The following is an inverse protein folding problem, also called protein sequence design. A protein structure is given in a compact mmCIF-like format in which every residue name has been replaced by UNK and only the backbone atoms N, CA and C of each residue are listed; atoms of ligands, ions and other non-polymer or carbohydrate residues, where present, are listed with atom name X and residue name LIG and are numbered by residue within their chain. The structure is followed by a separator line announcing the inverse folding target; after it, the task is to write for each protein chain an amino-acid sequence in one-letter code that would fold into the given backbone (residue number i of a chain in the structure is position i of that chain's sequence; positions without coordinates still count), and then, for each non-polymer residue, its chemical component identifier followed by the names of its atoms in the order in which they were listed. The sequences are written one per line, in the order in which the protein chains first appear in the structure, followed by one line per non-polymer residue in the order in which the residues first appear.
data_IF_925814922099
#
_entry.id   IF_925814922099
#
_cell.length_a   1.000
_cell.length_b   1.000
_cell.length_c   1.000
_cell.angle_alpha   90.00
_cell.angle_beta   90.00
_cell.angle_gamma   90.00
#
_symmetry.space_group_name_H-M   'P 1'
#
loop_
_entity.id
_entity.type
_entity.pdbx_description
1 polymer ?
#
# COMPACT_ATOMS: atom_id res chain seq x y z
N UNK A 1 39.26 42.13 29.85
CA UNK A 1 39.32 41.15 30.23
C UNK A 1 39.46 39.81 29.49
N UNK A 2 40.67 38.90 28.92
CA UNK A 2 41.69 38.55 29.25
C UNK A 2 41.26 38.13 30.80
N UNK A 3 41.37 36.49 30.94
CA UNK A 3 41.99 35.53 31.71
C UNK A 3 42.31 34.58 30.83
N UNK A 4 43.62 34.04 30.12
CA UNK A 4 43.91 32.59 29.96
C UNK A 4 43.51 31.36 29.93
N UNK A 5 43.84 30.56 28.91
CA UNK A 5 44.87 29.56 28.87
C UNK A 5 45.12 28.18 29.74
N UNK A 6 45.02 27.23 29.41
CA UNK A 6 45.96 25.52 29.44
C UNK A 6 45.69 24.71 29.12
N UNK A 7 46.66 24.03 28.45
CA UNK A 7 47.17 22.97 28.45
C UNK A 7 46.25 21.73 27.66
N UNK A 8 46.22 20.75 26.92
CA UNK A 8 47.38 20.29 26.06
C UNK A 8 48.11 19.05 26.18
N UNK A 9 47.65 18.01 25.54
CA UNK A 9 48.15 16.48 25.68
C UNK A 9 48.16 16.21 24.20
N UNK A 10 49.44 16.09 24.01
CA UNK A 10 50.59 15.27 22.80
C UNK A 10 50.37 13.88 22.90
N UNK A 11 49.85 13.09 21.76
CA UNK A 11 50.20 11.82 21.63
C UNK A 11 51.05 12.04 20.04
N UNK A 12 52.55 11.81 20.47
CA UNK A 12 53.02 11.15 19.32
C UNK A 12 53.19 9.70 18.76
N UNK A 13 52.79 10.07 17.23
CA UNK A 13 52.93 8.44 16.21
C UNK A 13 54.34 7.89 16.62
N UNK A 14 54.13 6.31 16.35
CA UNK A 14 55.06 5.64 16.39
C UNK A 14 54.71 4.86 14.72
N UNK A 15 55.84 5.34 13.44
CA UNK A 15 55.56 4.26 12.65
C UNK A 15 56.48 3.32 12.81
N UNK A 16 56.16 2.23 11.92
CA UNK A 16 57.04 0.77 11.85
C UNK A 16 56.50 0.37 10.27
N UNK A 17 57.93 0.57 9.67
CA UNK A 17 58.14 0.36 8.21
C UNK A 17 58.55 -1.16 8.52
N UNK A 18 58.07 -2.03 7.49
CA UNK A 18 58.71 -3.06 6.89
C UNK A 18 58.34 -4.36 6.43
N UNK A 19 57.75 -4.65 5.13
CA UNK A 19 57.78 -6.26 4.47
C UNK A 19 57.05 -7.22 5.19
N UNK A 20 56.17 -7.51 3.78
CA UNK A 20 56.52 -8.85 3.31
C UNK A 20 55.41 -9.30 1.96
N UNK A 21 56.25 -9.39 0.99
CA UNK A 21 55.50 -9.38 0.31
C UNK A 21 55.39 -11.54 -0.17
N UNK A 22 53.98 -11.68 -0.53
CA UNK A 22 54.05 -13.08 -1.08
C UNK A 22 52.75 -13.04 -1.82
N UNK A 23 52.65 -13.44 -2.92
CA UNK A 23 51.53 -14.60 -3.42
C UNK A 23 50.45 -14.33 -4.05
N UNK A 24 49.55 -13.86 -4.78
CA UNK A 24 48.63 -14.24 -5.84
C UNK A 24 48.49 -15.55 -5.96
N UNK A 25 47.64 -16.36 -5.65
CA UNK A 25 46.97 -17.96 -6.26
C UNK A 25 46.32 -17.40 -7.49
N UNK A 26 47.01 -18.60 -8.96
CA UNK A 26 47.02 -18.58 -9.81
C UNK A 26 45.42 -18.87 -10.55
N UNK A 27 44.93 -17.99 -11.53
CA UNK A 27 43.94 -18.40 -12.65
C UNK A 27 43.95 -19.62 -12.88
N UNK A 28 43.07 -20.58 -12.32
CA UNK A 28 42.59 -22.19 -12.87
C UNK A 28 41.81 -21.78 -14.34
N UNK A 29 42.52 -22.06 -15.01
CA UNK A 29 41.44 -22.71 -16.50
C UNK A 29 40.75 -23.46 -16.30
N UNK A 30 39.24 -23.23 -16.62
CA UNK A 30 38.53 -23.99 -17.14
C UNK A 30 38.66 -24.66 -18.22
N UNK A 31 39.06 -25.78 -18.39
CA UNK A 31 39.12 -26.67 -19.52
C UNK A 31 37.70 -26.79 -20.04
N UNK A 32 37.85 -26.11 -21.40
CA UNK A 32 36.76 -26.85 -22.81
C UNK A 32 36.65 -28.58 -22.31
N UNK A 33 35.30 -28.82 -22.21
CA UNK A 33 34.65 -29.76 -21.99
C UNK A 33 33.31 -29.61 -23.52
N UNK A 34 33.91 -30.03 -24.62
CA UNK A 34 33.15 -30.75 -25.71
C UNK A 34 32.69 -32.05 -24.80
N UNK A 35 31.58 -32.26 -24.81
CA UNK A 35 30.64 -33.66 -24.97
C UNK A 35 29.33 -33.90 -25.68
N UNK A 36 30.00 -34.35 -27.00
CA UNK A 36 28.63 -34.83 -28.07
C UNK A 36 27.77 -35.62 -27.71
N UNK A 37 26.61 -35.37 -27.67
CA UNK A 37 25.38 -36.04 -28.35
C UNK A 37 25.14 -37.41 -27.49
N UNK A 38 23.16 -37.79 -27.27
CA UNK A 38 22.61 -38.78 -26.92
C UNK A 38 22.41 -38.98 -26.21
N UNK A 39 21.45 -39.37 -25.31
CA UNK A 39 19.84 -39.44 -25.82
C UNK A 39 18.78 -39.58 -24.64
N UNK A 40 17.53 -38.87 -25.48
CA UNK A 40 16.44 -39.70 -24.40
C UNK A 40 16.03 -39.33 -23.10
N UNK A 41 15.09 -38.45 -22.90
CA UNK A 41 14.34 -37.94 -21.43
C UNK A 41 13.13 -37.72 -22.34
N UNK A 42 11.66 -37.92 -21.79
CA UNK A 42 10.57 -37.46 -22.18
C UNK A 42 10.11 -36.15 -21.29
N UNK A 43 10.48 -35.33 -21.25
CA UNK A 43 9.74 -33.77 -20.23
C UNK A 43 9.50 -32.48 -21.02
N UNK A 44 9.51 -33.22 -22.67
CA UNK A 44 9.08 -31.60 -23.22
C UNK A 44 7.56 -32.04 -23.66
N UNK A 45 6.58 -31.85 -22.76
CA UNK A 45 5.00 -32.03 -23.23
C UNK A 45 3.88 -31.02 -22.48
N UNK A 46 4.69 -30.57 -21.58
CA UNK A 46 3.61 -29.33 -20.49
C UNK A 46 3.92 -28.24 -20.04
N UNK A 47 4.24 -27.54 -20.88
CA UNK A 47 4.43 -26.03 -20.37
C UNK A 47 4.19 -25.09 -22.25
N UNK A 48 3.62 -25.79 -23.08
CA UNK A 48 2.66 -24.75 -24.28
C UNK A 48 1.19 -25.15 -23.74
N UNK A 49 0.87 -24.57 -23.01
CA UNK A 49 -0.54 -23.73 -23.10
C UNK A 49 0.09 -22.46 -23.14
N UNK A 50 0.20 -22.33 -24.33
CA UNK A 50 -0.20 -21.03 -24.39
C UNK A 50 -1.26 -20.02 -23.92
N UNK A 51 -1.32 -20.05 -23.00
CA UNK A 51 -2.31 -18.90 -22.21
C UNK A 51 -2.09 -17.75 -23.31
N UNK A 52 -2.98 -17.71 -23.95
CA UNK A 52 -3.39 -16.64 -24.54
C UNK A 52 -4.33 -15.87 -23.40
N UNK A 53 -3.05 -14.81 -22.72
CA UNK A 53 -3.46 -14.08 -21.48
C UNK A 53 -4.58 -12.98 -22.77
N UNK A 54 -5.63 -13.21 -22.73
CA UNK A 54 -6.81 -12.18 -23.47
C UNK A 54 -5.91 -10.71 -22.44
N UNK A 55 -5.38 -10.24 -23.59
CA UNK A 55 -5.06 -8.82 -23.46
C UNK A 55 -6.42 -8.41 -22.82
N UNK A 56 -6.06 -7.86 -21.65
CA UNK A 56 -6.93 -6.71 -20.86
C UNK A 56 -7.18 -5.70 -21.93
N UNK A 57 -8.34 -5.77 -22.81
CA UNK A 57 -8.67 -4.60 -23.74
C UNK A 57 -9.40 -3.63 -22.62
N UNK A 58 -8.80 -2.67 -22.83
CA UNK A 58 -9.45 -1.39 -22.51
C UNK A 58 -11.18 -1.51 -22.67
N UNK A 59 -11.54 -1.64 -21.77
CA UNK A 59 -13.66 -1.70 -21.52
C UNK A 59 -13.51 -0.33 -22.17
N UNK A 60 -13.01 0.05 -22.78
CA UNK A 60 -13.91 1.16 -23.68
C UNK A 60 -14.84 0.88 -24.00
N UNK A 61 -15.99 1.27 -23.25
CA UNK A 61 -17.25 1.28 -23.27
C UNK A 61 -17.53 2.28 -24.47
N UNK A 62 -17.76 1.49 -26.26
CA UNK A 62 -18.56 2.15 -27.39
C UNK A 62 -19.79 2.87 -27.11
N UNK A 63 -19.63 3.68 -26.31
CA UNK A 63 -21.05 4.63 -26.60
C UNK A 63 -21.88 4.70 -28.01
N UNK A 64 -21.15 4.01 -28.94
CA UNK A 64 -22.37 3.58 -30.21
C UNK A 64 -23.05 2.78 -30.01
N UNK A 65 -22.40 1.92 -29.34
CA UNK A 65 -22.57 0.23 -29.49
C UNK A 65 -24.06 0.39 -28.66
N UNK A 66 -25.37 -0.55 -28.85
CA UNK A 66 -26.39 -0.56 -28.56
C UNK A 66 -26.46 -1.22 -27.13
N UNK A 67 -25.49 -2.31 -27.01
CA UNK A 67 -25.34 -2.98 -25.90
C UNK A 67 -23.94 -3.24 -25.43
N UNK A 68 -23.24 -3.42 -24.27
CA UNK A 68 -21.70 -3.43 -24.00
C UNK A 68 -21.42 -4.64 -24.62
N UNK A 69 -19.61 -4.71 -24.68
CA UNK A 69 -19.22 -5.93 -25.38
C UNK A 69 -19.68 -7.00 -24.29
N UNK A 70 -19.56 -7.00 -22.91
CA UNK A 70 -19.59 -8.20 -21.83
C UNK A 70 -21.29 -8.05 -21.84
N UNK A 71 -22.70 -7.42 -22.30
CA UNK A 71 -23.68 -7.74 -22.35
C UNK A 71 -23.78 -8.69 -23.71
N UNK A 72 -23.18 -8.38 -24.90
CA UNK A 72 -23.37 -8.74 -25.91
C UNK A 72 -22.86 -10.24 -25.82
N UNK A 73 -21.75 -11.01 -24.98
CA UNK A 73 -21.03 -11.87 -25.14
C UNK A 73 -22.02 -13.09 -24.25
N UNK A 74 -22.66 -12.08 -23.29
CA UNK A 74 -23.46 -13.26 -22.24
C UNK A 74 -24.89 -13.33 -22.83
N UNK A 75 -25.52 -12.97 -23.82
CA UNK A 75 -26.62 -12.57 -24.41
C UNK A 75 -27.80 -12.02 -23.29
N UNK A 76 -27.33 -10.93 -22.52
CA UNK A 76 -28.10 -10.30 -22.02
C UNK A 76 -28.90 -8.69 -22.42
N UNK A 77 -30.23 -9.18 -22.89
CA UNK A 77 -30.67 -8.17 -23.51
C UNK A 77 -31.41 -6.78 -23.26
N UNK A 78 -30.97 -6.85 -22.09
CA UNK A 78 -31.40 -5.33 -21.07
C UNK A 78 -29.89 -4.74 -20.68
N UNK A 79 -29.16 -3.80 -21.00
CA UNK A 79 -27.80 -3.64 -20.92
C UNK A 79 -28.15 -2.00 -20.38
N UNK A 80 -27.39 -2.35 -18.99
CA UNK A 80 -27.90 -1.38 -17.99
C UNK A 80 -27.26 -0.24 -18.21
N UNK A 81 -25.93 -0.44 -19.26
CA UNK A 81 -24.91 0.52 -19.17
C UNK A 81 -24.78 1.22 -20.28
N UNK A 82 -25.49 1.42 -21.62
CA UNK A 82 -26.11 1.72 -22.67
C UNK A 82 -26.77 3.11 -22.29
N UNK A 83 -26.31 4.32 -22.76
CA UNK A 83 -27.31 5.37 -22.36
C UNK A 83 -28.38 5.44 -22.88
N UNK A 84 -29.92 4.75 -22.15
CA UNK A 84 -31.08 4.98 -22.73
C UNK A 84 -31.10 6.54 -23.59
N UNK A 85 -30.86 6.60 -24.82
CA UNK A 85 -31.68 7.80 -25.72
C UNK A 85 -32.47 7.95 -25.44
N UNK A 86 -32.81 9.08 -24.95
CA UNK A 86 -33.57 9.88 -24.72
C UNK A 86 -34.44 9.97 -25.87
N UNK A 87 -35.47 9.65 -26.71
CA UNK A 87 -35.97 10.09 -27.99
C UNK A 87 -37.11 10.94 -27.51
N UNK A 88 -36.23 12.57 -28.26
CA UNK A 88 -36.93 14.00 -27.95
C UNK A 88 -38.28 13.46 -29.02
N UNK A 89 -39.05 13.64 -28.24
CA UNK A 89 -40.43 13.38 -28.90
C UNK A 89 -40.64 14.88 -30.05
N UNK A 90 -40.58 14.58 -31.24
CA UNK A 90 -40.53 15.78 -32.07
C UNK A 90 -42.18 15.93 -32.04
N UNK A 91 -42.41 17.16 -31.06
CA UNK A 91 -43.65 17.95 -31.26
C UNK A 91 -43.69 18.86 -32.06
N UNK A 92 -44.43 18.65 -33.36
CA UNK A 92 -44.06 19.70 -34.15
C UNK A 92 -45.07 21.02 -34.01
N UNK A 93 -44.51 22.03 -34.95
CA UNK A 93 -44.73 23.26 -35.71
C UNK A 93 -43.86 24.41 -36.04
N UNK A 94 -43.75 24.42 -37.46
CA UNK A 94 -43.21 25.48 -37.99
C UNK A 94 -41.84 26.44 -38.13
N UNK A 95 -41.49 26.04 -38.94
CA UNK A 95 -40.57 27.53 -39.54
C UNK A 95 -41.06 28.85 -39.41
N UNK A 96 -39.92 29.59 -39.20
CA UNK A 96 -39.16 30.28 -40.10
C UNK A 96 -37.90 30.37 -40.27
N UNK A 97 -37.14 31.00 -41.99
CA UNK A 97 -36.10 30.85 -42.03
C UNK A 97 -35.30 32.50 -41.36
N UNK A 98 -33.69 32.28 -40.71
CA UNK A 98 -32.98 33.24 -40.80
C UNK A 98 -31.85 32.68 -41.15
N UNK A 99 -30.76 33.90 -41.65
CA UNK A 99 -29.76 33.50 -42.67
C UNK A 99 -28.07 33.31 -41.58
N UNK A 100 -27.29 32.63 -42.45
CA UNK A 100 -26.00 32.39 -42.07
C UNK A 100 -25.36 33.63 -41.80
N UNK A 101 -24.41 33.40 -40.95
CA UNK A 101 -22.87 33.67 -40.71
C UNK A 101 -21.91 33.12 -39.78
N UNK A 102 -21.34 32.63 -40.62
CA UNK A 102 -19.76 32.36 -40.54
C UNK A 102 -19.08 33.07 -39.38
N UNK A 103 -18.32 32.83 -38.92
CA UNK A 103 -16.87 33.51 -37.68
C UNK A 103 -16.53 32.38 -36.72
N UNK A 104 -15.31 31.44 -37.91
CA UNK A 104 -13.96 31.11 -36.58
C UNK A 104 -13.29 32.15 -35.83
N UNK A 105 -13.08 31.95 -34.73
CA UNK A 105 -11.61 33.09 -34.23
C UNK A 105 -11.14 31.74 -33.16
N UNK A 106 -9.56 31.65 -33.22
CA UNK A 106 -8.28 31.16 -32.88
C UNK A 106 -8.28 31.01 -31.49
N UNK A 107 -7.70 29.59 -31.55
CA UNK A 107 -7.33 28.99 -30.27
C UNK A 107 -5.94 30.05 -30.16
N UNK A 108 -5.60 30.64 -28.59
CA UNK A 108 -3.78 31.20 -28.26
C UNK A 108 -4.16 30.26 -27.16
N UNK A 109 -2.44 30.30 -27.02
CA UNK A 109 -1.54 30.03 -26.22
C UNK A 109 -0.86 30.74 -25.28
N UNK A 110 -0.97 30.66 -24.31
CA UNK A 110 -0.38 30.60 -22.90
C UNK A 110 -0.67 30.91 -21.37
N UNK A 111 0.32 30.00 -20.43
CA UNK A 111 0.21 29.08 -19.56
C UNK A 111 -0.02 30.56 -18.47
N UNK A 112 0.29 29.71 -17.35
CA UNK A 112 0.47 30.10 -15.97
C UNK A 112 -0.91 29.78 -15.01
N UNK A 113 -0.77 28.94 -13.61
CA UNK A 113 -1.86 28.91 -12.85
C UNK A 113 -2.50 28.03 -12.76
N UNK A 114 -1.95 26.53 -12.53
CA UNK A 114 -3.04 25.85 -12.14
C UNK A 114 -3.79 26.04 -10.35
N UNK A 115 -4.72 26.75 -10.35
CA UNK A 115 -5.62 26.84 -9.44
C UNK A 115 -6.82 26.18 -9.67
N UNK A 116 -6.55 25.19 -9.21
CA UNK A 116 -7.75 24.24 -9.64
C UNK A 116 -9.00 24.18 -8.33
N UNK A 117 -10.17 25.35 -8.96
CA UNK A 117 -10.90 25.54 -7.86
C UNK A 117 -12.13 24.66 -8.53
N UNK A 118 -12.83 23.72 -7.28
CA UNK A 118 -14.47 22.96 -8.15
C UNK A 118 -14.98 23.55 -7.86
N UNK A 119 -15.56 24.08 -8.63
CA UNK A 119 -16.96 24.78 -8.30
C UNK A 119 -17.68 24.14 -8.10
N UNK A 120 -18.54 23.89 -7.52
CA UNK A 120 -19.74 23.25 -6.86
C UNK A 120 -21.45 23.82 -7.98
N UNK A 121 -21.42 22.60 -8.59
CA UNK A 121 -22.82 22.80 -9.57
C UNK A 121 -23.77 22.21 -9.15
N UNK A 122 -24.80 22.72 -8.48
CA UNK A 122 -25.65 22.19 -7.72
C UNK A 122 -26.60 21.99 -8.82
N UNK A 123 -27.05 20.73 -9.23
CA UNK A 123 -28.14 20.19 -10.29
C UNK A 123 -29.43 19.19 -9.80
N UNK A 124 -30.56 19.56 -9.91
CA UNK A 124 -31.53 19.45 -9.56
C UNK A 124 -32.11 17.91 -9.79
N UNK A 125 -32.77 17.44 -7.96
CA UNK A 125 -33.11 16.78 -7.71
C UNK A 125 -33.92 15.49 -9.11
N UNK A 126 -33.49 14.39 -9.38
CA UNK A 126 -34.00 13.45 -9.67
C UNK A 126 -34.22 12.15 -8.70
N UNK A 127 -35.64 11.95 -7.98
CA UNK A 127 -35.86 10.82 -7.32
C UNK A 127 -35.47 9.34 -7.63
N UNK A 128 -34.41 8.43 -6.99
CA UNK A 128 -34.26 7.60 -7.42
C UNK A 128 -33.78 7.31 -5.88
N UNK A 129 -34.80 6.26 -4.73
CA UNK A 129 -34.79 5.75 -3.51
C UNK A 129 -33.15 5.21 -3.44
N UNK A 130 -32.61 5.78 -2.56
CA UNK A 130 -30.92 4.51 -2.21
C UNK A 130 -32.00 2.97 -1.48
N UNK A 131 -31.95 2.19 -1.66
CA UNK A 131 -31.78 0.74 -1.06
C UNK A 131 -31.29 1.07 0.24
N UNK A 132 -31.79 1.27 1.29
CA UNK A 132 -31.23 1.29 2.50
C UNK A 132 -30.86 0.00 2.76
N UNK A 133 -29.67 -0.45 2.71
CA UNK A 133 -28.94 -1.60 3.46
C UNK A 133 -29.01 -1.39 4.96
N UNK A 134 -30.18 -1.97 5.57
CA UNK A 134 -30.66 -1.76 7.38
C UNK A 134 -29.34 -2.59 7.29
N UNK A 135 -28.64 -2.11 8.09
CA UNK A 135 -27.37 -3.09 8.72
C UNK A 135 -28.56 -3.50 10.37
N UNK A 136 -28.65 -4.70 10.19
CA UNK A 136 -29.62 -5.29 10.90
C UNK A 136 -28.46 -5.65 12.05
N UNK A 137 -28.29 -4.39 13.25
CA UNK A 137 -27.47 -4.77 14.47
C UNK A 137 -27.79 -6.36 15.01
N UNK A 138 -26.63 -6.95 15.06
CA UNK A 138 -26.71 -7.77 15.82
C UNK A 138 -27.61 -8.19 17.23
N UNK A 139 -28.20 -9.09 17.75
CA UNK A 139 -29.01 -9.01 18.92
C UNK A 139 -27.93 -9.13 20.06
N UNK A 140 -27.55 -8.63 20.43
CA UNK A 140 -26.50 -8.83 21.91
C UNK A 140 -26.80 -10.44 22.34
N UNK A 141 -26.50 -11.14 21.86
CA UNK A 141 -26.83 -12.56 23.17
C UNK A 141 -26.73 -12.06 24.32
N UNK A 142 -27.82 -12.53 25.32
CA UNK A 142 -27.03 -12.64 26.40
C UNK A 142 -25.99 -13.58 27.01
N UNK A 143 -25.48 -12.66 28.08
CA UNK A 143 -24.07 -13.82 28.71
C UNK A 143 -24.38 -15.22 29.45
N UNK A 144 -24.83 -15.89 28.58
CA UNK A 144 -25.13 -17.28 29.58
C UNK A 144 -23.61 -17.26 30.51
N UNK A 145 -24.66 -17.24 31.87
CA UNK A 145 -23.55 -18.16 33.42
C UNK A 145 -22.23 -18.88 32.67
N UNK A 146 -21.26 -18.67 32.53
CA UNK A 146 -20.18 -20.12 32.74
C UNK A 146 -20.28 -20.50 33.82
N UNK A 147 -20.27 -22.24 33.90
CA UNK A 147 -20.21 -23.30 34.90
C UNK A 147 -19.54 -22.82 36.04
N UNK A 148 -20.07 -22.50 36.98
CA UNK A 148 -19.05 -22.61 38.37
C UNK A 148 -17.17 -23.12 38.31
N UNK A 149 -16.29 -22.68 37.77
CA UNK A 149 -15.20 -22.97 38.12
C UNK A 149 -15.12 -23.94 39.63
N UNK A 150 -14.96 -25.11 39.13
CA UNK A 150 -15.17 -26.60 40.64
C UNK A 150 -13.37 -25.71 41.06
N UNK A 151 -13.58 -25.99 41.98
CA UNK A 151 -12.18 -25.37 43.54
C UNK A 151 -10.77 -26.08 42.77
N UNK A 152 -10.34 -26.23 42.38
CA UNK A 152 -8.63 -26.84 42.70
C UNK A 152 -8.44 -26.52 44.01
N UNK A 153 -7.84 -28.16 44.71
CA UNK A 153 -7.30 -27.86 45.69
C UNK A 153 -6.16 -26.93 45.80
N UNK A 154 -5.77 -26.32 47.03
CA UNK A 154 -4.84 -25.49 47.25
C UNK A 154 -3.80 -25.83 47.31
N UNK A 155 -2.21 -25.85 47.18
CA UNK A 155 -0.96 -26.46 47.25
C UNK A 155 -0.71 -26.70 48.63
N UNK A 156 -0.29 -27.63 49.26
CA UNK A 156 0.06 -27.58 50.81
C UNK A 156 1.53 -26.58 50.73
N UNK A 157 1.26 -25.63 51.64
CA UNK A 157 2.95 -24.82 52.07
C UNK A 157 3.31 -25.42 52.65
N UNK A 158 4.24 -26.63 52.42
CA UNK A 158 5.52 -26.95 53.25
C UNK A 158 6.97 -26.23 52.54
N UNK A 159 7.29 -25.00 52.85
CA UNK A 159 8.31 -24.64 53.53
C UNK A 159 8.93 -23.22 54.34
N UNK A 160 8.88 -23.33 55.64
CA UNK A 160 8.70 -21.79 56.49
C UNK A 160 10.18 -21.68 55.84
N UNK A 161 10.45 -20.35 55.37
CA UNK A 161 10.96 -19.51 54.74
C UNK A 161 10.64 -17.98 55.46
N UNK A 162 11.83 -17.50 55.90
CA UNK A 162 11.17 -16.00 56.80
C UNK A 162 10.99 -15.34 55.74
N UNK A 163 9.69 -14.68 55.27
CA UNK A 163 9.10 -13.85 54.49
C UNK A 163 9.33 -12.76 54.82
N UNK A 164 10.35 -11.81 54.28
CA UNK A 164 10.61 -10.31 54.23
C UNK A 164 9.66 -9.54 53.38
N UNK A 165 8.55 -9.02 54.25
CA UNK A 165 7.56 -8.27 53.31
C UNK A 165 8.39 -7.02 53.34
N UNK A 166 8.77 -6.82 52.34
CA UNK A 166 9.30 -5.71 51.45
C UNK A 166 7.63 -4.83 51.29
N UNK A 167 7.83 -4.14 51.97
CA UNK A 167 6.60 -3.25 51.50
C UNK A 167 6.10 -2.73 49.94
N UNK A 168 5.32 -3.53 49.60
CA UNK A 168 4.87 -3.10 47.98
C UNK A 168 4.78 -1.60 47.64
N UNK A 169 5.33 -0.97 47.32
CA UNK A 169 5.41 0.64 47.32
C UNK A 169 4.27 0.50 45.82
N UNK A 170 2.97 0.44 45.80
CA UNK A 170 2.29 0.87 44.81
C UNK A 170 2.99 1.95 43.78
N UNK A 171 3.48 2.05 43.18
CA UNK A 171 4.13 2.87 42.77
C UNK A 171 3.35 3.22 41.36
N UNK A 172 2.48 3.91 41.71
CA UNK A 172 1.39 4.80 39.98
C UNK A 172 2.46 5.12 39.28
N UNK A 173 2.86 4.28 38.25
CA UNK A 173 3.67 4.38 37.42
C UNK A 173 3.19 5.53 36.58
N UNK A 174 3.52 6.75 36.41
CA UNK A 174 2.69 8.10 35.82
C UNK A 174 2.87 7.54 34.37
N UNK A 175 1.37 7.48 34.16
CA UNK A 175 0.65 7.27 32.84
C UNK A 175 1.52 7.88 31.93
N UNK A 176 2.19 7.00 31.11
CA UNK A 176 2.81 7.29 29.89
C UNK A 176 2.20 8.51 28.94
N UNK A 177 3.00 9.76 28.88
CA UNK A 177 2.37 10.48 28.81
C UNK A 177 1.88 10.61 26.65
N UNK A 178 0.78 10.42 26.42
CA UNK A 178 0.44 10.21 24.95
C UNK A 178 0.74 11.01 24.26
N UNK A 179 2.07 10.64 23.51
CA UNK A 179 1.20 11.96 22.32
C UNK A 179 0.34 12.37 22.05
N UNK A 180 -0.20 13.38 21.59
CA UNK A 180 -1.56 13.93 21.30
C UNK A 180 -1.55 13.63 19.52
N UNK A 181 -0.81 13.42 18.99
CA UNK A 181 -0.10 12.84 17.87
C UNK A 181 0.03 11.35 17.43
N UNK A 182 -0.24 11.19 15.85
CA UNK A 182 -0.29 9.99 15.11
C UNK A 182 1.32 9.61 15.18
N UNK A 183 1.49 8.37 16.16
CA UNK A 183 2.86 7.44 15.69
C UNK A 183 2.91 6.80 14.47
N UNK A 184 4.08 7.19 13.53
CA UNK A 184 3.44 5.85 12.53
C UNK A 184 4.25 4.55 13.30
N UNK A 185 3.78 4.04 12.37
CA UNK A 185 4.36 2.36 12.73
C UNK A 185 6.18 2.13 12.17
N UNK A 186 6.78 1.65 13.28
CA UNK A 186 7.91 1.33 13.04
C UNK A 186 8.35 -0.17 13.03
N UNK A 187 9.04 -0.56 12.37
CA UNK A 187 10.13 -2.27 13.09
C UNK A 187 10.93 -2.40 12.45
N UNK A 188 12.17 -2.36 13.15
CA UNK A 188 13.32 -2.45 12.77
C UNK A 188 14.03 -3.69 11.40
N UNK A 189 13.09 -4.66 11.51
CA UNK A 189 13.31 -5.16 10.26
C UNK A 189 12.34 -4.85 8.81
N UNK A 190 11.64 -4.29 9.21
CA UNK A 190 11.24 -3.34 8.13
C UNK A 190 11.25 -2.20 7.32
N UNK A 191 11.46 -1.80 6.25
CA UNK A 191 11.32 -0.23 5.73
C UNK A 191 10.57 0.55 6.48
N UNK A 192 10.39 1.82 6.79
CA UNK A 192 9.87 2.80 6.89
C UNK A 192 9.33 3.39 5.96
N UNK A 193 7.96 4.12 6.59
CA UNK A 193 7.64 4.91 5.00
C UNK A 193 8.39 6.17 4.72
N UNK A 194 7.91 6.51 3.38
CA UNK A 194 8.81 7.52 3.07
C UNK A 194 8.82 8.46 4.47
N UNK A 195 9.99 9.40 3.92
CA UNK A 195 10.06 10.36 5.01
C UNK A 195 9.19 11.26 5.18
N UNK A 196 8.57 11.84 3.39
CA UNK A 196 7.64 12.72 3.94
C UNK A 196 6.22 12.99 4.15
N UNK A 197 5.84 11.18 4.59
CA UNK A 197 4.86 10.84 5.10
C UNK A 197 4.72 10.84 6.68
N UNK A 198 6.11 10.12 7.42
CA UNK A 198 6.04 10.02 8.48
C UNK A 198 6.39 11.13 9.23
N UNK A 199 6.75 12.50 8.74
CA UNK A 199 6.99 13.31 9.05
C UNK A 199 5.81 14.31 9.39
N UNK A 200 4.87 14.16 8.26
CA UNK A 200 3.49 14.71 8.02
C UNK A 200 2.51 13.69 9.43
N UNK A 201 2.65 12.79 9.47
CA UNK A 201 1.59 11.75 10.50
C UNK A 201 2.18 12.34 12.14
N UNK A 202 3.61 12.94 12.61
CA UNK A 202 3.86 13.52 13.19
C UNK A 202 3.30 15.09 13.61
N UNK A 203 2.19 15.25 12.73
CA UNK A 203 1.85 16.56 12.68
C UNK A 203 0.42 16.46 13.29
N UNK A 204 -0.41 14.95 12.77
CA UNK A 204 -1.63 15.11 13.35
C UNK A 204 -2.19 14.31 14.29
N UNK A 205 -3.05 15.20 14.41
CA UNK A 205 -4.18 14.84 16.24
C UNK A 205 -4.58 13.57 15.96
N UNK A 206 -3.92 12.47 16.95
CA UNK A 206 -5.05 11.22 17.00
C UNK A 206 -6.57 11.35 16.90
N UNK A 207 -7.14 12.39 17.37
CA UNK A 207 -8.62 12.66 17.65
C UNK A 207 -9.26 13.27 16.33
N UNK A 208 -8.61 13.55 15.38
CA UNK A 208 -9.08 13.86 14.25
C UNK A 208 -9.44 12.55 13.09
N UNK A 209 -8.79 11.39 13.68
CA UNK A 209 -8.85 10.23 12.58
C UNK A 209 -9.28 9.50 13.17
N UNK A 210 -9.58 8.19 12.58
CA UNK A 210 -10.29 6.78 13.39
C UNK A 210 -8.77 6.24 14.18
N UNK A 211 -9.41 5.95 15.39
CA UNK A 211 -8.68 4.90 16.07
C UNK A 211 -7.63 3.85 15.51
N UNK A 212 -6.91 3.60 15.70
CA UNK A 212 -5.86 2.23 14.83
C UNK A 212 -6.19 0.97 15.01
N UNK A 213 -6.68 0.68 16.18
CA UNK A 213 -7.45 -0.77 16.54
C UNK A 213 -8.43 -0.94 16.32
N UNK A 214 -9.71 -0.10 16.23
CA UNK A 214 -11.01 0.34 15.47
C UNK A 214 -10.31 -0.12 13.89
N UNK A 215 -9.78 0.22 13.07
CA UNK A 215 -9.51 0.03 11.73
C UNK A 215 -8.78 -1.22 11.43
N UNK A 216 -7.87 -1.56 12.53
CA UNK A 216 -7.50 -2.50 12.10
C UNK A 216 -8.55 -4.05 12.27
N UNK A 217 -9.38 -3.83 13.47
CA UNK A 217 -10.58 -4.47 13.28
C UNK A 217 -11.64 -4.75 12.41
N UNK A 218 -11.56 -3.82 12.13
CA UNK A 218 -12.69 -3.55 10.50
C UNK A 218 -12.12 -4.00 9.25
N UNK A 219 -10.41 -4.20 9.10
CA UNK A 219 -9.52 -4.29 8.07
C UNK A 219 -9.87 -6.01 8.40
N UNK A 220 -9.59 -6.50 9.19
CA UNK A 220 -9.51 -7.58 9.57
C UNK A 220 -10.65 -9.22 9.23
N UNK A 221 -11.78 -8.20 9.85
CA UNK A 221 -13.19 -8.64 9.36
C UNK A 221 -13.81 -8.13 8.04
N UNK A 222 -12.96 -7.67 7.20
CA UNK A 222 -13.09 -7.23 5.65
C UNK A 222 -12.86 -8.20 4.75
N UNK A 223 -11.00 -8.84 5.29
CA UNK A 223 -10.42 -9.67 5.02
C UNK A 223 -10.74 -11.09 4.79
N UNK A 224 -11.38 -11.61 6.37
CA UNK A 224 -12.07 -12.52 6.34
C UNK A 224 -13.16 -13.18 5.84
N UNK A 225 -13.93 -11.90 5.03
CA UNK A 225 -14.97 -12.07 4.34
C UNK A 225 -14.40 -12.38 2.53
N UNK A 226 -13.47 -11.61 2.37
CA UNK A 226 -12.65 -12.19 0.79
C UNK A 226 -12.87 -13.43 0.68
N UNK A 227 -12.83 -13.98 -0.78
CA UNK A 227 -12.42 -14.73 -1.64
C UNK A 227 -11.37 -15.31 -1.02
N UNK A 228 -11.05 -16.47 -0.87
CA UNK A 228 -9.72 -17.58 -0.79
C UNK A 228 -8.64 -16.69 -1.55
N UNK A 229 -8.81 -16.64 -2.68
CA UNK A 229 -8.07 -16.45 -3.52
C UNK A 229 -7.67 -14.62 -3.50
N UNK A 230 -8.69 -13.86 -3.06
CA UNK A 230 -8.04 -12.51 -2.68
C UNK A 230 -7.55 -12.37 -1.24
N UNK A 231 -7.78 -13.10 0.24
CA UNK A 231 -7.07 -13.23 1.01
C UNK A 231 -5.54 -12.87 1.04
N UNK A 232 -5.13 -14.11 0.20
CA UNK A 232 -3.40 -14.34 0.41
C UNK A 232 -2.86 -13.09 -0.23
N UNK A 233 -3.92 -12.03 -1.09
CA UNK A 233 -2.81 -11.32 -1.58
C UNK A 233 -3.52 -9.63 -1.52
N UNK A 234 -4.72 -9.49 -0.64
CA UNK A 234 -4.82 -7.91 -0.47
C UNK A 234 -4.21 -7.87 0.73
N UNK A 235 -3.45 -8.44 1.70
CA UNK A 235 -2.75 -7.77 3.00
C UNK A 235 -2.42 -8.90 3.06
N UNK A 236 -0.91 -8.68 4.17
CA UNK A 236 -0.10 -9.08 4.34
C UNK A 236 0.49 -8.72 5.66
N UNK A 237 0.32 -10.04 6.86
CA UNK A 237 0.95 -9.82 7.79
C UNK A 237 1.97 -9.31 8.07
N UNK A 238 2.88 -8.71 8.71
CA UNK A 238 3.92 -8.67 9.13
C UNK A 238 4.86 -10.25 8.70
N UNK A 239 4.34 -11.30 9.32
CA UNK A 239 5.14 -12.28 8.82
C UNK A 239 5.37 -12.94 7.49
N UNK A 240 3.73 -12.65 6.65
CA UNK A 240 3.31 -13.18 5.75
C UNK A 240 4.28 -12.30 5.11
N UNK A 241 4.49 -10.80 5.16
CA UNK A 241 5.44 -9.87 4.36
C UNK A 241 6.55 -10.41 4.34
N UNK A 242 7.36 -10.56 5.58
CA UNK A 242 9.04 -10.58 5.41
C UNK A 242 9.06 -11.85 5.00
N UNK A 243 8.09 -12.97 5.11
CA UNK A 243 8.12 -14.61 4.32
C UNK A 243 8.59 -14.40 2.74
N UNK A 244 7.50 -13.53 2.21
CA UNK A 244 7.42 -12.68 0.82
C UNK A 244 8.97 -12.24 0.23
N UNK A 245 9.32 -11.16 1.16
CA UNK A 245 10.63 -10.66 1.19
C UNK A 245 11.40 -11.29 0.97
N UNK A 246 11.75 -11.71 1.66
CA UNK A 246 13.30 -12.95 1.59
C UNK A 246 13.08 -13.97 0.68
N UNK A 247 11.65 -14.13 0.26
CA UNK A 247 11.91 -15.49 -0.76
C UNK A 247 12.22 -14.91 -1.99
N UNK A 248 12.00 -13.59 -2.32
CA UNK A 248 12.05 -12.77 -3.48
C UNK A 248 13.53 -12.24 -3.18
N UNK A 249 13.72 -11.96 -2.28
CA UNK A 249 15.41 -11.68 -2.51
C UNK A 249 16.44 -12.59 -1.86
N UNK A 250 16.03 -13.86 -2.20
CA UNK A 250 17.02 -14.94 -2.38
C UNK A 250 16.60 -15.96 -2.91
N UNK A 251 15.66 -15.41 -4.57
CA UNK A 251 15.51 -16.51 -5.47
C UNK A 251 14.98 -17.37 -5.17
N UNK A 252 14.32 -18.01 -3.64
CA UNK A 252 13.88 -19.12 -3.13
C UNK A 252 11.84 -18.83 -3.10
N UNK A 253 11.45 -18.82 -4.39
CA UNK A 253 10.25 -19.05 -4.42
C UNK A 253 9.62 -20.49 -4.05
N UNK A 254 10.02 -21.11 -3.39
CA UNK A 254 9.69 -22.85 -3.52
C UNK A 254 8.87 -22.49 -2.22
N UNK A 255 8.98 -21.58 -1.11
CA UNK A 255 8.58 -22.08 0.12
C UNK A 255 7.04 -20.83 -0.12
N UNK A 256 6.46 -20.07 -1.10
CA UNK A 256 5.87 -19.58 -1.41
C UNK A 256 4.53 -20.05 -1.68
N UNK A 257 2.77 -19.98 -1.58
CA UNK A 257 1.98 -20.42 -2.21
C UNK A 257 1.78 -20.60 -3.49
N UNK A 258 1.22 -21.72 -4.53
CA UNK A 258 0.97 -21.83 -5.57
C UNK A 258 0.83 -19.83 -5.90
N UNK A 259 -0.42 -19.77 -5.34
CA UNK A 259 -1.35 -18.55 -5.70
C UNK A 259 -0.18 -16.89 -5.40
N UNK A 260 0.70 -16.99 -4.22
CA UNK A 260 1.32 -15.83 -4.05
C UNK A 260 2.46 -15.77 -5.02
N UNK A 261 3.02 -16.94 -5.72
CA UNK A 261 3.97 -17.18 -6.76
C UNK A 261 3.42 -16.78 -7.98
N UNK A 262 2.10 -17.19 -8.69
CA UNK A 262 1.27 -16.84 -9.90
C UNK A 262 1.49 -15.49 -9.64
N UNK A 263 0.39 -14.62 -8.47
CA UNK A 263 0.81 -13.26 -7.73
C UNK A 263 1.69 -12.43 -8.31
N UNK A 264 2.87 -13.20 -7.58
CA UNK A 264 3.98 -12.24 -7.80
C UNK A 264 4.86 -12.05 -9.06
N UNK A 265 4.65 -12.90 -9.79
CA UNK A 265 5.08 -13.48 -10.63
C UNK A 265 4.84 -12.32 -12.14
N UNK A 266 3.09 -12.28 -11.71
CA UNK A 266 1.98 -11.16 -12.50
C UNK A 266 2.52 -10.10 -12.43
N UNK A 267 2.15 -9.63 -11.59
CA UNK A 267 2.64 -8.24 -11.47
C UNK A 267 4.03 -7.82 -10.94
N UNK A 268 4.98 -8.73 -11.46
CA UNK A 268 6.91 -8.58 -11.27
C UNK A 268 7.12 -7.91 -9.70
N UNK A 269 7.15 -8.32 -8.77
CA UNK A 269 6.89 -7.92 -7.33
C UNK A 269 8.03 -8.56 -7.00
N UNK A 270 9.13 -8.16 -6.57
CA UNK A 270 11.04 -8.06 -6.40
C UNK A 270 10.95 -7.44 -4.79
N UNK A 271 12.09 -7.68 -4.01
CA UNK A 271 12.44 -7.02 -3.04
C UNK A 271 13.38 -6.23 -3.11
N UNK A 272 12.56 -5.34 -2.43
CA UNK A 272 13.79 -3.37 -2.94
C UNK A 272 14.25 -2.91 -1.79
N UNK A 273 14.65 -4.44 -0.99
CA UNK A 273 15.74 -3.96 -0.07
C UNK A 273 16.88 -5.06 0.16
N UNK A 274 18.02 -5.21 0.40
CA UNK A 274 18.60 -6.86 1.23
C UNK A 274 18.43 -6.29 2.58
N UNK A 275 18.44 -5.80 3.21
CA UNK A 275 18.84 -5.17 4.36
C UNK A 275 17.27 -5.73 5.43
N UNK A 276 16.06 -4.80 4.49
CA UNK A 276 15.05 -4.75 5.44
C UNK A 276 13.64 -5.17 4.58
N UNK A 277 12.84 -5.62 5.14
CA UNK A 277 11.61 -6.16 4.05
C UNK A 277 11.07 -4.97 3.80
N UNK A 278 11.04 -5.18 2.37
CA UNK A 278 10.53 -3.95 1.37
C UNK A 278 9.72 -5.05 -0.18
N UNK A 279 8.91 -4.69 -0.19
CA UNK A 279 8.56 -5.37 -1.50
C UNK A 279 7.62 -3.96 -1.98
N UNK A 280 8.50 -3.92 -3.66
CA UNK A 280 8.21 -3.15 -4.30
C UNK A 280 7.30 -3.87 -5.61
N UNK A 281 6.42 -3.28 -6.36
CA UNK A 281 5.94 -3.51 -7.98
C UNK A 281 6.19 -2.64 -8.95
N UNK A 282 6.74 -2.95 -10.41
CA UNK A 282 7.25 -1.59 -11.06
C UNK A 282 5.91 -1.10 -11.77
N UNK A 283 5.98 0.42 -11.66
CA UNK A 283 4.78 1.31 -12.02
C UNK A 283 5.00 1.22 -13.58
N UNK A 284 3.20 1.68 -14.77
CA UNK A 284 3.18 1.17 -14.97
C UNK A 284 4.52 1.46 -16.88
N UNK A 285 5.32 2.59 -16.52
CA UNK A 285 6.38 3.07 -17.28
C UNK A 285 7.24 1.69 -17.33
N UNK A 286 8.03 1.41 -16.03
CA UNK A 286 9.02 0.57 -15.95
C UNK A 286 8.82 -0.98 -16.41
N UNK A 287 7.18 -1.54 -15.93
CA UNK A 287 6.83 -2.55 -16.48
C UNK A 287 6.33 -2.84 -18.00
N UNK A 288 6.15 -1.61 -19.11
CA UNK A 288 6.74 -2.13 -20.33
C UNK A 288 8.07 -2.31 -20.82
N UNK A 289 8.99 -1.66 -19.84
CA UNK A 289 10.29 -2.02 -20.12
C UNK A 289 10.64 -3.60 -20.51
N UNK A 290 11.98 -4.03 -21.01
CA UNK A 290 12.33 -5.07 -21.34
C UNK A 290 12.87 -5.99 -19.76
N UNK A 291 12.53 -7.37 -19.87
CA UNK A 291 12.75 -7.71 -18.32
C UNK A 291 14.02 -7.91 -17.80
N UNK A 292 15.48 -7.30 -18.85
CA UNK A 292 17.01 -6.98 -18.40
C UNK A 292 16.43 -5.83 -17.93
N UNK A 293 16.16 -4.88 -18.56
CA UNK A 293 16.04 -3.22 -18.12
C UNK A 293 15.27 -3.11 -17.01
N UNK A 294 14.17 -3.65 -16.59
CA UNK A 294 13.20 -3.76 -15.27
C UNK A 294 14.21 -4.24 -14.44
N UNK A 295 15.10 -5.33 -14.44
CA UNK A 295 16.13 -5.89 -13.59
C UNK A 295 17.18 -5.28 -12.92
N UNK A 296 17.91 -4.52 -14.00
CA UNK A 296 18.69 -3.28 -13.89
C UNK A 296 18.31 -2.12 -13.19
N UNK A 297 16.96 -1.89 -13.22
CA UNK A 297 16.36 -0.61 -12.65
C UNK A 297 16.25 -1.13 -11.20
N UNK A 298 15.44 -2.22 -11.25
CA UNK A 298 15.67 -2.89 -9.91
C UNK A 298 16.33 -2.85 -8.57
N UNK A 299 17.87 -3.48 -9.43
CA UNK A 299 18.82 -3.45 -8.61
C UNK A 299 19.51 -2.20 -8.30
N UNK A 300 19.57 -1.03 -9.52
CA UNK A 300 19.85 0.14 -8.95
C UNK A 300 19.52 0.75 -7.55
N UNK A 301 17.87 0.89 -7.88
CA UNK A 301 16.69 1.39 -6.75
C UNK A 301 17.45 0.55 -5.20
N UNK A 302 17.22 -1.10 -5.49
CA UNK A 302 17.55 -1.69 -4.19
C UNK A 302 19.00 -1.35 -3.65
N UNK A 303 20.13 -0.93 -4.27
CA UNK A 303 20.94 -0.68 -3.78
C UNK A 303 21.13 0.86 -3.00
N UNK A 304 20.42 1.70 -3.28
CA UNK A 304 20.32 3.60 -3.27
C UNK A 304 19.80 3.42 -1.92
N UNK A 305 18.33 2.40 -1.80
CA UNK A 305 17.56 1.87 -0.17
C UNK A 305 18.74 1.46 0.65
N UNK A 306 19.06 0.72 0.21
CA UNK A 306 20.20 0.05 1.19
C UNK A 306 21.16 0.82 1.84
N UNK A 307 21.71 1.88 0.41
CA UNK A 307 22.24 2.91 1.18
C UNK A 307 21.74 4.33 2.14
N UNK A 308 20.72 4.24 1.78
CA UNK A 308 19.39 5.32 2.47
C UNK A 308 19.62 4.51 4.09
N UNK A 309 19.03 3.47 4.12
CA UNK A 309 19.26 2.48 5.61
C UNK A 309 20.08 2.88 6.50
N UNK A 310 21.55 3.04 5.82
CA UNK A 310 22.50 2.70 7.00
C UNK A 310 23.15 4.27 6.58
N UNK A 311 22.48 5.18 7.04
CA UNK A 311 22.74 6.36 6.76
C UNK A 311 23.84 6.89 6.43
N UNK A 312 23.95 6.25 4.79
CA UNK A 312 24.84 7.13 4.43
C UNK A 312 24.39 8.34 3.65
N UNK A 313 25.44 9.39 3.92
CA UNK A 313 24.36 10.94 3.41
C UNK A 313 24.74 10.48 2.02
N UNK A 314 23.55 10.20 0.94
CA UNK A 314 23.94 11.11 -0.42
C UNK A 314 24.02 12.79 -0.15
N UNK A 315 24.63 13.08 -1.42
CA UNK A 315 24.28 14.46 -1.69
C UNK A 315 23.49 14.38 -1.71
N UNK A 316 22.79 15.92 -1.09
CA UNK A 316 21.29 16.32 -1.17
C UNK A 316 20.88 16.98 -2.44
N UNK A 317 21.72 17.04 -3.53
CA UNK A 317 21.58 18.26 -3.91
C UNK A 317 20.39 18.06 -5.78
N UNK A 318 20.48 16.29 -5.85
CA UNK A 318 19.76 15.90 -7.05
C UNK A 318 18.83 14.74 -6.72
N UNK A 319 18.28 14.44 -5.66
CA UNK A 319 18.00 12.85 -5.31
C UNK A 319 16.36 13.19 -5.31
N UNK A 320 15.99 13.03 -6.57
CA UNK A 320 14.97 11.63 -6.78
C UNK A 320 14.84 10.39 -6.07
N UNK A 321 13.76 10.66 -6.00
CA UNK A 321 13.32 9.11 -5.21
C UNK A 321 13.78 7.79 -5.61
N UNK A 322 14.71 7.01 -5.53
CA UNK A 322 15.27 5.91 -5.76
C UNK A 322 13.64 4.84 -6.34
N UNK A 323 12.88 4.87 -5.01
CA UNK A 323 11.48 4.15 -5.26
C UNK A 323 10.57 5.13 -6.85
N UNK A 324 10.77 6.49 -7.03
CA UNK A 324 9.87 7.00 -7.96
C UNK A 324 9.27 6.32 -9.05
N UNK A 325 10.20 5.21 -9.94
CA UNK A 325 9.84 4.37 -10.84
C UNK A 325 9.39 3.08 -10.22
N UNK A 326 8.81 3.30 -8.91
CA UNK A 326 7.97 1.78 -8.48
C UNK A 326 7.22 1.66 -7.65
N UNK A 327 6.14 1.15 -7.60
CA UNK A 327 4.73 1.35 -6.36
C UNK A 327 5.42 0.70 -4.67
N UNK A 328 5.37 1.26 -3.69
CA UNK A 328 5.48 0.37 -2.81
C UNK A 328 4.32 -0.62 -2.37
N UNK A 329 4.48 -1.78 -2.03
CA UNK A 329 3.23 -2.39 -1.49
C UNK A 329 3.46 -2.25 0.30
N UNK A 330 2.94 -1.74 0.64
CA UNK A 330 2.37 -1.62 2.75
C UNK A 330 2.50 -2.96 3.31
N UNK A 331 3.13 -3.00 4.63
CA UNK A 331 2.54 -4.06 5.44
C UNK A 331 1.73 -3.59 6.10
N UNK A 332 0.38 -5.07 6.41
CA UNK A 332 -0.63 -4.73 6.87
C UNK A 332 -0.58 -3.27 7.47
N UNK A 333 -0.04 -3.23 8.74
CA UNK A 333 0.08 -1.87 9.56
C UNK A 333 0.29 -0.19 9.13
N UNK A 334 0.85 -0.96 8.49
CA UNK A 334 1.59 0.76 7.40
C UNK A 334 0.15 1.50 6.55
N UNK A 335 -0.86 0.44 6.33
CA UNK A 335 -2.63 0.90 5.96
C UNK A 335 -2.59 2.09 6.51
N UNK A 336 -2.61 1.41 7.47
CA UNK A 336 -3.19 2.61 8.61
C UNK A 336 -2.64 3.97 8.66
N UNK A 337 -1.44 3.78 8.33
CA UNK A 337 -0.39 5.66 8.11
C UNK A 337 -0.69 6.07 6.79
N UNK A 338 -1.00 5.26 6.02
CA UNK A 338 -1.03 5.37 4.40
C UNK A 338 -2.45 6.43 4.28
N UNK A 339 -3.19 5.50 4.94
CA UNK A 339 -4.41 5.80 4.86
C UNK A 339 -5.05 7.54 5.59
N UNK A 340 -4.65 7.88 7.14
CA UNK A 340 -3.99 8.76 7.71
C UNK A 340 -3.53 9.92 6.89
N UNK A 341 -2.38 9.34 6.18
CA UNK A 341 -1.64 10.77 5.46
C UNK A 341 -2.63 11.09 4.38
N UNK A 342 -3.03 9.99 3.44
CA UNK A 342 -3.85 10.34 2.18
C UNK A 342 -5.36 11.09 2.82
N UNK A 343 -6.30 10.60 3.81
CA UNK A 343 -7.38 11.25 4.28
C UNK A 343 -7.05 12.40 5.17
N UNK A 344 -6.08 13.18 5.48
CA UNK A 344 -5.20 14.62 6.42
C UNK A 344 -6.82 15.23 6.37
N UNK A 345 -7.21 15.55 5.20
CA UNK A 345 -8.20 16.69 4.67
C UNK A 345 -9.60 16.05 4.45
N UNK A 346 -9.84 15.23 5.60
CA UNK A 346 -11.22 14.22 5.25
C UNK A 346 -11.93 14.34 4.28
N UNK A 347 -11.18 14.01 2.87
CA UNK A 347 -10.96 13.90 1.27
C UNK A 347 -11.93 12.66 1.54
N UNK A 348 -12.45 12.35 0.27
CA UNK A 348 -13.23 11.21 -0.08
C UNK A 348 -12.85 10.31 -0.28
N UNK A 349 -13.37 9.03 -0.57
CA UNK A 349 -12.32 7.72 -0.42
C UNK A 349 -11.61 7.88 -2.31
N UNK A 350 -12.09 8.14 -3.34
CA UNK A 350 -11.78 8.33 -4.70
C UNK A 350 -10.60 9.24 -4.64
N UNK A 351 -10.46 10.41 -3.87
CA UNK A 351 -9.11 11.46 -3.18
C UNK A 351 -8.69 10.64 -2.80
N UNK A 352 -8.80 9.92 -1.61
CA UNK A 352 -7.87 9.49 -1.13
C UNK A 352 -6.99 8.25 -2.01
N UNK A 353 -7.64 7.87 -3.07
CA UNK A 353 -7.10 6.45 -3.38
C UNK A 353 -5.97 7.19 -4.15
N UNK A 354 -6.78 8.39 -4.98
CA UNK A 354 -5.77 9.49 -6.04
C UNK A 354 -4.46 9.80 -5.39
N UNK A 355 -4.41 10.11 -4.13
CA UNK A 355 -3.37 10.31 -3.16
C UNK A 355 -2.53 9.79 -2.63
N UNK A 356 -2.68 8.19 -2.25
CA UNK A 356 -2.36 6.89 -2.30
C UNK A 356 -1.18 6.39 -3.71
N UNK A 357 -1.76 7.05 -4.67
CA UNK A 357 -1.61 6.35 -5.95
C UNK A 357 -0.23 7.15 -6.67
N UNK A 358 -0.69 8.28 -6.01
CA UNK A 358 0.54 9.73 -6.16
C UNK A 358 1.61 8.93 -5.43
N UNK A 359 1.34 9.05 -4.29
CA UNK A 359 2.48 8.78 -3.57
C UNK A 359 3.36 7.25 -3.76
N UNK A 360 3.02 6.88 -5.03
CA UNK A 360 3.63 5.25 -5.06
C UNK A 360 3.42 4.17 -4.07
N UNK A 361 2.09 4.09 -3.66
CA UNK A 361 1.64 3.38 -2.81
C UNK A 361 0.72 2.09 -3.57
N UNK A 362 0.78 0.79 -3.88
CA UNK A 362 -0.36 0.00 -4.20
C UNK A 362 -0.95 -0.75 -2.95
N UNK A 363 -1.81 -2.15 -3.46
CA UNK A 363 -2.74 -2.89 -2.42
C UNK A 363 -3.84 -1.86 -1.60
N UNK A 364 -3.89 -0.84 -1.27
CA UNK A 364 -4.91 -0.06 -0.86
C UNK A 364 -5.75 -0.01 -2.29
N UNK A 365 -6.99 -0.77 -1.29
CA UNK A 365 -7.90 -0.72 -2.69
C UNK A 365 -9.34 -0.05 -1.79
N UNK A 366 -10.48 0.34 -2.99
CA UNK A 366 -11.84 1.46 -2.60
C UNK A 366 -12.37 0.90 -1.21
N UNK A 367 -12.59 -0.58 -0.84
CA UNK A 367 -13.21 -1.05 0.33
C UNK A 367 -12.33 -0.55 1.75
N UNK A 368 -11.20 -0.98 1.61
CA UNK A 368 -9.83 -0.25 2.68
C UNK A 368 -10.48 1.52 2.60
N UNK A 369 -10.31 1.80 1.92
CA UNK A 369 -10.23 3.49 2.08
C UNK A 369 -11.77 4.07 2.59
N UNK A 370 -13.00 3.28 2.47
CA UNK A 370 -14.56 3.61 2.85
C UNK A 370 -14.19 2.98 4.05
N UNK A 371 -13.73 1.75 4.59
CA UNK A 371 -13.74 1.57 6.21
C UNK A 371 -12.85 2.31 7.10
N UNK A 372 -12.04 2.84 6.38
CA UNK A 372 -11.00 4.19 7.14
C UNK A 372 -12.42 5.28 7.26
N UNK A 373 -13.03 5.79 6.18
CA UNK A 373 -13.94 7.03 6.23
C UNK A 373 -15.27 7.01 7.12
N UNK A 374 -15.56 5.72 6.98
CA UNK A 374 -16.37 5.57 7.60
C UNK A 374 -16.15 5.62 9.49
N UNK A 375 -15.07 5.18 9.57
CA UNK A 375 -14.51 5.23 11.25
C UNK A 375 -14.49 6.57 11.49
N UNK A 376 -14.15 7.79 10.43
CA UNK A 376 -13.65 8.56 10.66
C UNK A 376 -14.48 9.51 11.18
N UNK A 377 -14.01 10.50 12.80
CA UNK A 377 -14.92 10.93 13.59
C UNK A 377 -15.49 12.43 13.05
N UNK A 378 -14.52 12.86 12.57
CA UNK A 378 -15.18 13.88 11.82
C UNK A 378 -16.32 13.65 10.57
N UNK A 379 -16.01 13.06 9.49
CA UNK A 379 -16.41 12.81 8.64
C UNK A 379 -18.19 12.13 9.11
N UNK A 380 -18.16 11.00 10.08
CA UNK A 380 -19.17 10.51 10.20
C UNK A 380 -20.05 11.47 10.77
N UNK A 381 -19.96 12.66 12.28
CA UNK A 381 -20.43 13.15 12.32
C UNK A 381 -21.27 14.54 11.49
N UNK A 382 -20.24 14.82 10.20
CA UNK A 382 -20.92 15.42 9.25
C UNK A 382 -21.71 14.79 8.59
N UNK A 383 -21.76 13.40 8.27
CA UNK A 383 -22.69 12.80 7.29
C UNK A 383 -24.09 12.91 8.64
N UNK A 384 -24.14 12.55 9.87
CA UNK A 384 -24.99 12.56 10.51
C UNK A 384 -25.91 13.61 10.42
N UNK A 385 -25.10 15.33 10.55
CA UNK A 385 -26.03 16.55 10.38
C UNK A 385 -26.64 16.80 9.08
N UNK A 386 -25.67 16.14 8.25
CA UNK A 386 -26.61 15.83 6.95
C UNK A 386 -27.79 15.27 6.56
N UNK A 387 -27.57 13.86 6.71
CA UNK A 387 -28.64 13.39 7.52
C UNK A 387 -30.10 13.71 7.96
N UNK A 388 -29.48 14.74 9.21
CA UNK A 388 -30.39 15.38 9.86
C UNK A 388 -31.23 16.41 9.32
N UNK A 389 -30.96 16.88 8.01
CA UNK A 389 -31.35 18.24 7.28
C UNK A 389 -32.71 17.94 6.56
N UNK A 390 -32.34 16.70 5.82
CA UNK A 390 -33.08 15.89 4.32
C UNK A 390 -34.46 15.46 5.19
#
# INVERSE_FOLDING_TARGET
MQVDTCHGVHVHAVADPRRSASRRPALRSMSRIESQGLSNSPCASVCHLSISVPSFLSFECDRAAPVCQYCRENDISDCRYTPKKRTRALSSSDQPQFQASSSRLPYNTQGQHASFMFSNISGPSSDSQPTSFVFREPLRQPYTEGPPLALLPAPVSHTAYPHQQQPFIAHSFPDPVRSPYIRPWAHPSFAPLPGAITRRLATIKYTEMPLRDAFEVALLRFVAKLMPELKETACFSPEAYATLANCLAKGTVDRLSPRIRSWATCHRICSGSDKLNLLLAPRDTVFKLSHEETVKKMSECRIQLDAQAAGKNIPELDQADPAADFERIPVEPQIYDCLVYAHRGHASAVAVLMEIRRLGISSITWPMAEIFISLCPLCNAAGRIAAARG
#
